data_IF_001157533147
#
_entry.id   IF_001157533147
#
_cell.length_a   1.000
_cell.length_b   1.000
_cell.length_c   1.000
_cell.angle_alpha   90.00
_cell.angle_beta   90.00
_cell.angle_gamma   90.00
#
_symmetry.space_group_name_H-M   'P 1'
#
loop_
_entity.id
_entity.type
_entity.pdbx_description
1 polymer ?
#
# COMPACT_ATOMS: atom_id res chain seq x y z
N UNK A 1 11.74 16.02 33.45
CA UNK A 1 10.64 15.93 33.22
C UNK A 1 10.22 15.56 31.73
N UNK A 2 9.71 14.46 31.41
CA UNK A 2 9.56 15.02 30.10
C UNK A 2 8.10 15.91 29.40
N UNK A 3 9.02 16.77 28.05
CA UNK A 3 8.04 17.58 27.96
C UNK A 3 6.92 17.74 27.59
N UNK A 4 5.82 18.46 28.60
CA UNK A 4 4.73 18.43 28.70
C UNK A 4 3.78 18.77 26.80
N UNK A 5 4.58 18.90 26.08
CA UNK A 5 3.92 18.74 24.43
C UNK A 5 4.20 17.82 23.83
N UNK A 6 4.73 16.63 24.22
CA UNK A 6 4.77 15.15 23.65
C UNK A 6 3.76 14.75 23.49
N UNK A 7 3.02 14.32 24.71
CA UNK A 7 1.51 13.89 24.78
C UNK A 7 1.00 14.21 23.32
N UNK A 8 0.89 15.61 22.69
CA UNK A 8 0.28 15.79 20.97
C UNK A 8 1.12 15.06 20.18
N UNK A 9 2.26 14.48 20.28
CA UNK A 9 2.98 13.99 19.29
C UNK A 9 2.66 11.99 18.80
N UNK A 10 1.81 11.86 19.82
CA UNK A 10 1.05 10.41 20.26
C UNK A 10 -0.06 10.57 19.16
N UNK A 11 0.51 9.39 18.38
CA UNK A 11 -0.12 9.03 16.88
C UNK A 11 -1.18 7.62 16.58
N UNK A 12 -1.03 7.22 17.96
CA UNK A 12 -1.75 5.72 18.07
C UNK A 12 -3.38 5.76 18.02
N UNK A 13 -4.07 6.73 18.49
CA UNK A 13 -5.54 7.14 18.05
C UNK A 13 -5.77 7.69 16.88
N UNK A 14 -5.25 7.27 15.82
CA UNK A 14 -5.26 8.33 14.35
C UNK A 14 -5.45 6.82 13.82
N UNK A 15 -6.47 6.87 12.50
CA UNK A 15 -6.76 6.14 11.38
C UNK A 15 -4.91 5.68 10.77
N UNK A 16 -4.91 4.28 10.72
CA UNK A 16 -3.41 3.92 9.65
C UNK A 16 -3.09 4.60 9.02
N UNK A 17 -3.70 4.74 8.12
CA UNK A 17 -3.74 6.05 6.90
C UNK A 17 -2.80 7.42 7.46
N UNK A 18 -3.32 8.04 8.54
CA UNK A 18 -2.66 8.81 8.78
C UNK A 18 -1.52 8.51 10.18
N UNK A 19 -1.45 7.64 10.86
CA UNK A 19 -0.47 7.36 11.23
C UNK A 19 0.66 7.31 10.33
N UNK A 20 1.15 7.06 9.14
CA UNK A 20 1.79 6.91 8.50
C UNK A 20 2.88 7.93 7.92
N UNK A 21 1.98 8.82 8.08
CA UNK A 21 2.49 10.53 8.16
C UNK A 21 2.94 11.28 9.73
N UNK A 22 1.84 11.04 10.45
CA UNK A 22 2.05 11.45 11.87
C UNK A 22 3.26 10.66 12.56
N UNK A 23 3.44 9.50 12.69
CA UNK A 23 4.53 8.33 13.17
C UNK A 23 5.74 8.91 12.98
N UNK A 24 6.59 9.07 11.97
CA UNK A 24 8.06 9.75 11.50
C UNK A 24 8.71 10.84 12.47
N UNK A 25 7.21 11.96 12.61
CA UNK A 25 7.15 13.57 13.32
C UNK A 25 6.85 12.90 15.10
N UNK A 26 6.22 12.17 15.73
CA UNK A 26 6.06 11.64 16.71
C UNK A 26 7.72 10.93 17.14
N UNK A 27 8.02 10.27 16.63
CA UNK A 27 9.11 9.47 16.67
C UNK A 27 10.65 10.72 17.00
N UNK A 28 10.34 11.03 16.21
CA UNK A 28 11.26 12.73 16.00
C UNK A 28 11.36 13.53 17.00
N UNK A 29 10.43 13.67 17.48
CA UNK A 29 9.81 14.41 18.60
C UNK A 29 10.32 13.97 19.70
N UNK A 30 10.45 12.62 20.48
CA UNK A 30 10.62 11.63 21.26
C UNK A 30 12.09 11.25 21.07
N UNK A 31 12.61 11.45 20.05
CA UNK A 31 14.26 11.76 19.93
C UNK A 31 14.57 12.76 20.51
N UNK A 32 14.16 14.08 19.85
CA UNK A 32 14.64 15.59 20.05
C UNK A 32 14.44 16.00 21.50
N UNK A 33 13.58 15.18 22.18
CA UNK A 33 13.14 15.53 23.66
C UNK A 33 14.43 14.78 24.47
N UNK A 34 14.92 13.68 23.93
CA UNK A 34 15.59 12.82 25.09
C UNK A 34 17.07 12.77 24.52
N UNK A 35 17.70 13.60 23.35
CA UNK A 35 18.87 14.36 23.16
C UNK A 35 19.17 15.39 23.78
N UNK A 36 18.44 16.34 23.66
CA UNK A 36 18.81 17.87 23.66
C UNK A 36 18.49 18.25 25.07
N UNK A 37 19.22 18.88 25.85
CA UNK A 37 18.74 19.28 27.52
C UNK A 37 17.34 20.25 26.97
N UNK A 38 17.04 20.23 28.30
CA UNK A 38 15.90 21.59 28.51
C UNK A 38 16.58 22.80 28.22
N UNK A 39 15.43 23.42 27.44
CA UNK A 39 15.92 24.88 26.76
C UNK A 39 15.12 25.78 26.04
N UNK A 40 14.73 27.22 25.95
CA UNK A 40 13.93 27.70 25.23
C UNK A 40 13.87 27.23 23.88
N UNK A 41 15.06 26.65 23.02
CA UNK A 41 15.17 26.26 21.73
C UNK A 41 14.31 24.68 21.15
N UNK A 42 14.82 24.44 22.59
CA UNK A 42 13.91 23.02 22.35
C UNK A 42 12.67 22.68 22.29
N UNK A 43 12.10 23.89 23.09
CA UNK A 43 10.26 23.77 23.31
C UNK A 43 10.15 24.72 22.27
N UNK A 44 10.41 25.76 21.81
CA UNK A 44 10.40 25.94 20.41
C UNK A 44 10.59 25.22 19.12
N UNK A 45 11.45 24.23 18.79
CA UNK A 45 11.39 23.56 17.81
C UNK A 45 10.40 22.29 18.41
N UNK A 46 10.01 22.04 18.94
CA UNK A 46 9.04 21.29 19.23
C UNK A 46 7.89 21.68 19.09
N UNK A 47 7.51 22.67 19.22
CA UNK A 47 6.09 23.33 18.84
C UNK A 47 5.91 23.22 17.35
N UNK A 48 7.26 24.01 16.21
CA UNK A 48 7.44 24.13 15.24
C UNK A 48 6.64 22.57 14.31
N UNK A 49 7.56 21.86 14.89
CA UNK A 49 7.57 20.35 14.45
C UNK A 49 6.41 20.12 14.89
N UNK A 50 5.48 20.37 15.61
CA UNK A 50 3.80 19.80 15.79
C UNK A 50 2.84 20.97 15.03
N UNK A 51 3.12 21.89 14.60
CA UNK A 51 2.39 22.23 13.56
C UNK A 51 2.96 21.91 12.07
N UNK A 52 3.89 21.36 11.86
CA UNK A 52 4.31 20.34 10.97
C UNK A 52 3.64 19.39 10.85
N UNK A 53 3.57 18.73 11.87
CA UNK A 53 2.67 17.20 11.91
C UNK A 53 1.31 17.56 11.49
N UNK A 54 0.83 18.70 12.05
CA UNK A 54 -0.39 19.12 11.87
C UNK A 54 -0.84 19.32 10.18
N UNK A 55 0.28 19.85 9.94
CA UNK A 55 -0.12 19.99 8.77
C UNK A 55 -0.11 19.30 7.49
N UNK A 56 0.84 18.04 7.52
CA UNK A 56 1.02 16.99 7.09
C UNK A 56 0.14 16.30 7.39
N UNK A 57 -0.63 15.68 8.57
CA UNK A 57 -1.64 15.10 8.32
C UNK A 57 -2.91 15.66 7.91
N UNK A 58 -3.63 16.88 8.32
CA UNK A 58 -4.46 17.18 7.37
C UNK A 58 -3.94 17.11 5.75
N UNK A 59 -3.02 17.56 4.50
CA UNK A 59 -2.90 16.89 3.87
C UNK A 59 -3.34 15.67 3.48
N UNK A 60 -3.29 14.81 4.49
CA UNK A 60 -3.26 13.20 4.23
C UNK A 60 -4.47 12.61 4.41
N UNK A 61 -5.57 13.88 4.42
CA UNK A 61 -6.94 13.78 4.50
C UNK A 61 -7.56 13.44 2.94
N UNK A 62 -6.64 14.08 2.47
CA UNK A 62 -7.27 14.46 0.65
C UNK A 62 -6.44 13.28 -0.07
N UNK A 63 -5.50 12.26 0.18
CA UNK A 63 -5.34 10.97 -0.48
C UNK A 63 -6.41 10.23 -0.52
N UNK A 64 -6.61 9.45 -1.54
CA UNK A 64 -7.63 8.71 -1.92
C UNK A 64 -7.84 7.43 -0.84
N UNK A 65 -8.17 7.08 -0.18
CA UNK A 65 -8.24 5.86 0.40
C UNK A 65 -7.64 5.10 -0.58
N UNK A 66 -6.82 3.68 -0.14
CA UNK A 66 -6.26 3.22 -0.95
C UNK A 66 -7.80 1.87 -1.47
N UNK A 67 -8.16 1.84 -1.93
CA UNK A 67 -9.74 1.03 -2.23
C UNK A 67 -9.14 -0.44 -1.73
N UNK A 68 -9.47 -1.37 -1.10
CA UNK A 68 -9.69 -2.94 -0.63
C UNK A 68 -9.04 -3.14 -1.46
N UNK A 69 -7.55 -3.75 -2.23
CA UNK A 69 -7.18 -4.29 -3.38
C UNK A 69 -8.37 -5.56 -3.28
N UNK A 70 -8.88 -6.19 -4.61
CA UNK A 70 -9.75 -6.57 -4.88
C UNK A 70 -9.23 -8.07 -5.03
N UNK A 71 -9.51 -9.12 -3.40
CA UNK A 71 -8.34 -10.42 -4.06
C UNK A 71 -9.25 -11.05 -5.26
N UNK A 72 -8.61 -12.00 -5.91
CA UNK A 72 -8.69 -13.10 -6.67
C UNK A 72 -7.58 -14.13 -6.39
N UNK A 73 -8.29 -15.28 -6.68
CA UNK A 73 -7.84 -16.72 -7.08
C UNK A 73 -7.76 -17.15 -8.70
N UNK A 74 -7.44 -16.57 -9.63
CA UNK A 74 -7.53 -16.52 -10.84
C UNK A 74 -7.79 -18.06 -11.25
N UNK A 75 -8.84 -18.60 -11.82
CA UNK A 75 -9.20 -19.21 -12.28
C UNK A 75 -8.51 -19.55 -14.22
N UNK A 76 -7.56 -20.24 -14.22
CA UNK A 76 -6.87 -19.83 -15.86
C UNK A 76 -7.07 -20.91 -16.66
N UNK A 77 -7.89 -20.52 -18.03
CA UNK A 77 -8.16 -21.23 -18.80
C UNK A 77 -7.35 -20.86 -20.01
N UNK A 78 -6.84 -21.98 -20.80
CA UNK A 78 -5.67 -22.38 -21.52
C UNK A 78 -6.35 -22.69 -22.92
N UNK A 79 -6.32 -21.90 -24.11
CA UNK A 79 -6.48 -22.25 -25.64
C UNK A 79 -5.58 -22.11 -26.21
N UNK A 80 -5.15 -23.23 -27.04
CA UNK A 80 -3.96 -22.72 -28.58
C UNK A 80 -4.63 -22.22 -29.75
N UNK A 81 -4.22 -21.39 -29.59
CA UNK A 81 -4.64 -20.43 -31.59
C UNK A 81 -4.00 -21.22 -32.70
N UNK A 82 -4.71 -22.65 -33.12
CA UNK A 82 -4.08 -22.89 -34.14
C UNK A 82 -3.94 -22.07 -35.59
N UNK A 83 -3.86 -20.73 -35.55
CA UNK A 83 -3.84 -19.59 -36.59
C UNK A 83 -2.41 -19.43 -36.38
N UNK A 84 -1.89 -19.34 -34.78
CA UNK A 84 -0.70 -18.28 -34.33
C UNK A 84 0.42 -19.24 -33.87
N UNK A 85 0.02 -20.22 -33.71
CA UNK A 85 0.65 -21.30 -32.66
C UNK A 85 0.93 -20.73 -30.99
N UNK A 86 0.49 -19.54 -30.77
CA UNK A 86 0.13 -18.69 -29.40
C UNK A 86 -0.75 -19.27 -28.45
N UNK A 87 -0.46 -19.58 -27.31
CA UNK A 87 -1.25 -19.50 -26.04
C UNK A 87 -2.22 -18.49 -25.77
N UNK A 88 -3.42 -18.65 -25.74
CA UNK A 88 -4.46 -18.18 -25.39
C UNK A 88 -4.89 -18.40 -24.05
N UNK A 89 -4.42 -17.24 -22.68
CA UNK A 89 -4.92 -17.39 -21.21
C UNK A 89 -5.91 -16.62 -21.12
N UNK A 90 -7.04 -17.36 -20.41
CA UNK A 90 -8.61 -16.43 -19.65
C UNK A 90 -8.52 -16.69 -18.26
N UNK A 91 -8.70 -15.36 -17.62
CA UNK A 91 -9.53 -15.68 -16.49
C UNK A 91 -10.99 -15.72 -16.19
N UNK A 92 -11.69 -16.73 -15.84
CA UNK A 92 -13.30 -16.53 -15.70
C UNK A 92 -14.24 -16.44 -14.45
N UNK A 93 -13.36 -16.15 -13.31
CA UNK A 93 -13.63 -15.90 -12.23
C UNK A 93 -13.80 -14.23 -11.57
N UNK A 94 -12.76 -13.45 -12.42
CA UNK A 94 -12.86 -12.26 -12.09
C UNK A 94 -14.00 -11.11 -13.18
N UNK A 95 -14.46 -9.89 -12.53
CA UNK A 95 -16.00 -9.69 -12.69
C UNK A 95 -16.12 -9.13 -14.08
N UNK A 96 -15.19 -8.77 -14.81
CA UNK A 96 -14.34 -8.35 -15.77
C UNK A 96 -13.68 -9.49 -16.28
N UNK A 97 -14.19 -9.83 -17.80
CA UNK A 97 -12.97 -11.00 -18.71
C UNK A 97 -11.81 -10.39 -18.61
N UNK A 98 -10.66 -11.09 -18.11
CA UNK A 98 -9.27 -10.92 -18.59
C UNK A 98 -8.43 -12.23 -19.62
N UNK A 99 -7.95 -11.32 -20.51
CA UNK A 99 -7.08 -12.57 -20.99
C UNK A 99 -5.92 -11.88 -21.69
N UNK A 100 -5.18 -12.69 -22.17
CA UNK A 100 -3.88 -12.34 -22.94
C UNK A 100 -3.45 -13.55 -23.71
N UNK A 101 -2.73 -12.90 -24.99
CA UNK A 101 -2.23 -14.69 -25.92
C UNK A 101 -0.65 -14.32 -25.70
N UNK A 102 0.17 -15.58 -25.63
CA UNK A 102 1.81 -15.15 -25.06
C UNK A 102 1.92 -16.65 -26.18
N UNK A 103 3.74 -16.55 -26.15
CA UNK A 103 4.47 -17.90 -26.51
C UNK A 103 4.07 -18.51 -26.27
N UNK A 104 3.82 -19.08 -24.93
CA UNK A 104 3.92 -20.15 -24.34
C UNK A 104 2.59 -19.86 -22.85
N UNK A 105 2.07 -21.28 -21.99
CA UNK A 105 1.99 -21.16 -20.93
C UNK A 105 1.70 -19.88 -20.16
N UNK A 106 3.37 -20.34 -19.61
CA UNK A 106 4.00 -18.82 -18.57
C UNK A 106 3.70 -17.71 -18.80
N UNK A 107 4.10 -17.26 -20.24
CA UNK A 107 4.14 -15.60 -20.84
C UNK A 107 2.74 -15.37 -20.91
N UNK A 108 1.53 -15.90 -21.34
CA UNK A 108 0.43 -15.66 -21.61
C UNK A 108 0.07 -15.10 -19.70
N UNK A 109 0.28 -16.21 -19.01
CA UNK A 109 -0.19 -16.37 -17.63
C UNK A 109 0.37 -14.90 -17.05
N UNK A 110 1.67 -14.56 -17.52
CA UNK A 110 2.25 -13.56 -16.20
C UNK A 110 1.56 -11.85 -17.18
N UNK A 111 0.93 -12.33 -18.37
CA UNK A 111 0.67 -10.84 -19.34
C UNK A 111 -1.40 -10.99 -18.28
N UNK A 112 -1.50 -12.21 -18.20
CA UNK A 112 -2.79 -11.91 -17.73
C UNK A 112 -2.80 -11.11 -15.74
N UNK A 113 -1.55 -11.66 -15.10
CA UNK A 113 -1.82 -11.51 -13.63
C UNK A 113 -1.20 -10.28 -13.81
N UNK A 114 -0.52 -9.33 -15.07
CA UNK A 114 -0.19 -7.94 -14.68
C UNK A 114 -1.58 -6.97 -15.31
N UNK A 115 -2.28 -7.76 -15.97
CA UNK A 115 -3.47 -7.21 -16.77
C UNK A 115 -4.11 -7.01 -14.89
N UNK A 116 -4.41 -8.56 -14.30
CA UNK A 116 -5.25 -8.09 -13.06
C UNK A 116 -4.54 -7.38 -12.18
N UNK A 117 -3.74 -6.97 -11.68
CA UNK A 117 -3.21 -6.25 -11.17
C UNK A 117 -3.15 -4.95 -11.46
N UNK A 118 -3.06 -4.24 -12.56
CA UNK A 118 -3.77 -3.04 -13.36
C UNK A 118 -4.82 -2.36 -12.69
N UNK A 119 -5.55 -3.92 -13.01
CA UNK A 119 -6.89 -3.82 -12.64
C UNK A 119 -7.48 -3.28 -10.94
N UNK A 120 -6.53 -3.38 -9.68
CA UNK A 120 -6.62 -3.65 -8.85
C UNK A 120 -6.66 -4.83 -7.59
N UNK A 121 -6.58 -5.98 -8.74
CA UNK A 121 -6.88 -7.11 -8.15
C UNK A 121 -5.73 -7.32 -7.26
N UNK A 122 -5.61 -8.35 -6.63
CA UNK A 122 -4.48 -9.11 -5.65
C UNK A 122 -5.13 -10.95 -5.84
N UNK A 123 -3.72 -10.97 -6.60
CA UNK A 123 -4.11 -12.11 -7.03
C UNK A 123 -3.05 -13.17 -5.67
N UNK A 124 -4.00 -13.93 -4.66
CA UNK A 124 -3.86 -15.36 -4.44
C UNK A 124 -3.09 -16.16 -4.86
N UNK A 125 -2.18 -16.77 -4.69
CA UNK A 125 -1.61 -17.90 -5.48
C UNK A 125 -2.30 -19.16 -4.48
N UNK A 126 -2.95 -19.98 -4.72
CA UNK A 126 -3.67 -21.14 -4.02
C UNK A 126 -2.64 -21.76 -4.84
N UNK A 127 -1.98 -22.50 -4.64
CA UNK A 127 -1.48 -23.61 -4.79
C UNK A 127 -1.87 -24.99 -4.55
N UNK A 128 -2.65 -25.04 -6.06
CA UNK A 128 -3.23 -26.42 -6.03
C UNK A 128 -2.68 -27.37 -7.06
N UNK A 129 -1.42 -27.96 -7.12
CA UNK A 129 -0.90 -28.56 -7.77
C UNK A 129 -1.74 -29.77 -8.12
N UNK A 130 -2.19 -30.06 -9.57
CA UNK A 130 -2.75 -31.15 -9.45
C UNK A 130 -1.64 -32.53 -9.29
N UNK A 131 -2.40 -33.50 -8.85
CA UNK A 131 -1.79 -34.62 -8.68
C UNK A 131 -1.69 -35.01 -9.92
#
# INVERSE_FOLDING_TARGET
MPTPILKYFAYEHLPPKLQEVSKPIGDLALQLDALLPDGPEKTTGLRKLLEAKDCFVRQALDKPAELPKKTITPIYECREDHATGHIQVKVTNAEEKVFATGVDHLDAKLKVDKKLNEMGYEIIKSYKEPL
#
